data_IF_677350819790
#
_entry.id   IF_677350819790
#
_cell.length_a   1.000
_cell.length_b   1.000
_cell.length_c   1.000
_cell.angle_alpha   90.00
_cell.angle_beta   90.00
_cell.angle_gamma   90.00
#
_symmetry.space_group_name_H-M   'P 1'
#
loop_
_entity.id
_entity.type
_entity.pdbx_description
1 polymer ?
#
# COMPACT_ATOMS: atom_id res chain seq x y z
N UNK A 1 -37.23 10.97 53.12
CA UNK A 1 -37.80 9.58 52.38
C UNK A 1 -38.63 9.56 50.59
N UNK A 2 -37.51 10.40 50.21
CA UNK A 2 -36.48 10.41 49.44
C UNK A 2 -35.95 11.16 48.79
N UNK A 3 -34.25 11.50 49.24
CA UNK A 3 -33.37 12.28 48.27
C UNK A 3 -33.26 11.75 47.09
N UNK A 4 -33.23 12.93 46.12
CA UNK A 4 -32.05 12.57 44.91
C UNK A 4 -32.17 13.97 44.60
N UNK A 5 -30.00 14.20 45.67
CA UNK A 5 -29.76 15.10 44.94
C UNK A 5 -29.15 15.56 43.41
N UNK A 6 -29.29 16.65 42.95
CA UNK A 6 -28.84 17.14 41.58
C UNK A 6 -27.54 17.56 41.52
N UNK A 7 -26.36 17.07 40.88
CA UNK A 7 -25.17 16.89 40.72
C UNK A 7 -25.14 18.55 39.34
N UNK A 8 -24.16 19.04 40.30
CA UNK A 8 -24.00 20.36 39.53
C UNK A 8 -23.46 19.99 38.46
N UNK A 9 -23.78 20.71 37.09
CA UNK A 9 -22.89 20.81 35.78
C UNK A 9 -21.72 21.40 35.51
N UNK A 10 -20.45 20.64 35.11
CA UNK A 10 -19.01 21.64 35.36
C UNK A 10 -19.17 23.01 34.57
N UNK A 11 -18.92 23.88 34.73
CA UNK A 11 -17.87 24.80 34.19
C UNK A 11 -18.10 25.26 33.02
N UNK A 12 -18.80 25.98 32.69
CA UNK A 12 -18.47 27.28 31.25
C UNK A 12 -17.09 27.82 31.69
N UNK A 13 -15.83 28.09 30.98
CA UNK A 13 -14.86 28.63 30.43
C UNK A 13 -14.74 28.98 29.49
N UNK A 14 -14.59 30.40 29.34
CA UNK A 14 -14.28 31.66 28.32
C UNK A 14 -12.53 31.17 27.60
N UNK A 15 -13.00 31.16 26.44
CA UNK A 15 -11.60 31.03 25.22
C UNK A 15 -11.08 32.18 25.48
N UNK A 16 -9.82 32.05 26.32
CA UNK A 16 -8.21 33.28 26.39
C UNK A 16 -7.73 32.77 25.17
N UNK A 17 -7.35 33.85 24.60
CA UNK A 17 -6.57 33.89 23.42
C UNK A 17 -5.50 33.59 24.44
N UNK A 18 -4.70 32.52 24.24
CA UNK A 18 -3.06 31.96 24.52
C UNK A 18 -2.64 31.25 23.52
N UNK A 19 -1.29 31.71 22.67
CA UNK A 19 -0.85 30.83 21.84
C UNK A 19 -0.07 29.34 22.13
N UNK A 20 -0.83 28.27 21.23
CA UNK A 20 -0.46 27.02 21.35
C UNK A 20 1.36 26.98 21.30
N UNK A 21 1.80 26.29 22.58
CA UNK A 21 3.31 26.29 22.28
C UNK A 21 4.23 25.39 21.59
N UNK A 22 2.86 24.66 20.86
CA UNK A 22 2.98 23.32 19.68
C UNK A 22 3.60 24.02 18.39
N UNK A 23 3.28 25.10 18.30
CA UNK A 23 3.13 26.40 17.24
C UNK A 23 4.80 27.07 16.93
N UNK A 24 5.66 26.96 17.86
CA UNK A 24 6.63 27.85 18.26
C UNK A 24 7.42 26.70 17.88
N UNK A 25 7.66 25.60 18.01
CA UNK A 25 8.64 24.89 17.36
C UNK A 25 8.97 24.76 16.09
N UNK A 26 8.04 24.86 14.96
CA UNK A 26 8.22 24.32 13.46
C UNK A 26 8.73 25.66 12.85
N UNK A 27 9.64 26.60 13.69
CA UNK A 27 10.44 27.74 12.85
C UNK A 27 12.04 27.74 12.92
N UNK A 28 12.51 26.57 13.32
CA UNK A 28 13.42 26.08 13.49
C UNK A 28 14.20 25.37 11.88
N UNK A 29 15.15 26.12 11.61
CA UNK A 29 15.78 25.08 10.15
C UNK A 29 16.36 23.74 10.55
N UNK A 30 15.69 23.13 10.73
CA UNK A 30 16.44 21.82 10.83
C UNK A 30 17.45 21.21 10.11
N UNK A 31 18.29 21.10 10.51
CA UNK A 31 19.64 20.52 9.07
C UNK A 31 19.06 19.37 8.39
N UNK A 32 18.80 19.93 6.78
CA UNK A 32 18.55 19.02 5.92
C UNK A 32 18.82 17.49 5.84
N UNK A 33 18.37 16.84 5.74
CA UNK A 33 18.63 15.45 5.31
C UNK A 33 19.58 15.39 4.50
N UNK A 34 20.93 15.18 4.53
CA UNK A 34 21.53 15.13 3.28
C UNK A 34 21.46 13.98 2.50
N UNK A 35 20.99 13.83 1.22
CA UNK A 35 21.04 13.04 0.40
C UNK A 35 21.92 12.09 0.70
N UNK A 36 21.73 10.98 0.49
CA UNK A 36 22.90 10.01 0.71
C UNK A 36 23.87 10.20 -1.03
N UNK A 37 25.24 10.27 -1.20
CA UNK A 37 25.93 10.52 -2.13
C UNK A 37 25.81 8.96 -3.07
N UNK A 38 25.04 8.77 -4.01
CA UNK A 38 25.28 7.75 -4.82
C UNK A 38 26.64 7.57 -5.30
N UNK A 39 27.62 6.28 -5.41
CA UNK A 39 28.53 6.21 -6.00
C UNK A 39 27.98 5.49 -7.13
N UNK A 40 28.64 6.62 -8.57
CA UNK A 40 28.84 6.55 -9.99
C UNK A 40 29.45 5.06 -10.15
N UNK A 41 28.67 3.67 -10.18
CA UNK A 41 28.80 2.89 -10.49
C UNK A 41 28.69 2.20 -12.06
N UNK A 42 30.08 1.81 -12.73
CA UNK A 42 29.75 1.66 -14.08
C UNK A 42 28.38 0.72 -14.73
N UNK A 43 27.94 1.33 -15.87
CA UNK A 43 26.75 0.59 -16.40
C UNK A 43 26.67 -0.23 -16.65
N UNK A 44 26.81 -2.02 -16.37
CA UNK A 44 26.52 -3.04 -16.70
C UNK A 44 25.11 -2.96 -17.27
N UNK A 45 25.84 -3.33 -18.69
CA UNK A 45 24.49 -3.32 -19.99
C UNK A 45 22.89 -3.79 -19.60
N UNK A 46 21.97 -2.95 -19.57
CA UNK A 46 20.81 -3.19 -19.02
C UNK A 46 19.94 -4.45 -20.16
N UNK A 47 20.01 -5.46 -19.52
CA UNK A 47 19.37 -6.76 -19.23
C UNK A 47 17.87 -6.23 -19.56
N UNK A 48 17.10 -7.06 -20.75
CA UNK A 48 16.15 -6.86 -21.01
C UNK A 48 14.98 -7.69 -20.10
N UNK A 49 13.78 -7.62 -19.60
CA UNK A 49 12.90 -8.35 -18.65
C UNK A 49 12.78 -9.23 -19.73
N UNK A 50 12.57 -10.86 -19.39
CA UNK A 50 11.99 -11.63 -20.23
C UNK A 50 10.28 -11.59 -20.56
N UNK A 51 9.69 -11.84 -21.12
CA UNK A 51 8.09 -11.71 -20.95
C UNK A 51 7.36 -12.41 -20.11
N UNK A 52 8.39 -13.65 -19.76
CA UNK A 52 7.92 -14.67 -19.16
C UNK A 52 7.69 -14.21 -17.34
N UNK A 53 8.60 -13.22 -17.32
CA UNK A 53 9.29 -12.78 -16.25
C UNK A 53 7.83 -11.94 -15.34
N UNK A 54 7.52 -10.71 -16.62
CA UNK A 54 6.65 -9.45 -16.37
C UNK A 54 5.24 -9.88 -16.07
N UNK A 55 4.86 -11.19 -17.34
CA UNK A 55 4.03 -11.70 -17.08
C UNK A 55 3.80 -12.91 -15.90
N UNK A 56 4.81 -13.33 -15.30
CA UNK A 56 4.71 -14.10 -13.83
C UNK A 56 4.39 -13.13 -13.00
N UNK A 57 4.93 -12.01 -12.95
CA UNK A 57 4.98 -10.95 -12.00
C UNK A 57 3.51 -10.37 -11.75
N UNK A 58 3.02 -9.99 -13.27
CA UNK A 58 1.49 -9.36 -13.26
C UNK A 58 0.04 -10.40 -12.35
N UNK A 59 0.45 -11.68 -12.89
CA UNK A 59 -0.09 -12.70 -12.49
C UNK A 59 -0.51 -13.64 -11.35
N UNK A 60 1.17 -13.00 -10.46
CA UNK A 60 1.48 -13.85 -9.26
C UNK A 60 0.09 -12.27 -8.29
N UNK A 61 0.99 -11.62 -8.80
CA UNK A 61 0.04 -10.23 -7.84
C UNK A 61 -1.56 -10.20 -7.73
N UNK A 62 -1.54 -10.84 -9.11
CA UNK A 62 -3.67 -10.21 -9.58
C UNK A 62 -4.06 -11.60 -8.67
N UNK A 63 -2.98 -12.84 -8.55
CA UNK A 63 -3.74 -14.03 -7.90
C UNK A 63 -3.12 -13.91 -6.36
N UNK A 64 -2.62 -13.04 -5.94
CA UNK A 64 -2.16 -12.38 -4.26
C UNK A 64 -3.25 -11.84 -3.73
N UNK A 65 -3.22 -10.78 -4.51
CA UNK A 65 -4.80 -9.99 -4.34
C UNK A 65 -6.00 -10.68 -4.32
N UNK A 66 -5.91 -11.06 -5.19
CA UNK A 66 -7.59 -12.19 -4.77
C UNK A 66 -7.57 -12.82 -4.22
N UNK A 67 -6.46 -14.10 -3.72
CA UNK A 67 -6.86 -14.64 -2.56
C UNK A 67 -7.07 -13.49 -0.90
N UNK A 68 -6.72 -12.45 -1.27
CA UNK A 68 -6.87 -11.55 -0.13
C UNK A 68 -8.41 -10.96 0.62
N UNK A 69 -8.61 -11.85 1.73
CA UNK A 69 -10.21 -11.48 1.98
C UNK A 69 -10.41 -9.11 2.07
N UNK A 70 -9.89 -8.58 1.58
CA UNK A 70 -10.57 -7.59 1.49
C UNK A 70 -11.06 -7.41 -0.69
N UNK A 71 -10.39 -8.41 -1.29
CA UNK A 71 -10.98 -8.63 -2.77
C UNK A 71 -12.26 -8.61 -2.52
N UNK A 72 -12.92 -10.01 -1.80
CA UNK A 72 -14.58 -9.92 -2.34
C UNK A 72 -15.57 -9.24 -1.74
N UNK A 73 -14.87 -8.21 -0.56
CA UNK A 73 -15.31 -6.89 -0.20
C UNK A 73 -15.32 -5.84 -1.50
N UNK A 74 -14.34 -5.87 -1.74
CA UNK A 74 -13.86 -4.46 -2.74
C UNK A 74 -14.71 -4.95 -4.40
N UNK A 75 -14.99 -6.27 -4.77
CA UNK A 75 -15.12 -6.36 -5.82
C UNK A 75 -16.96 -6.64 -5.41
N UNK A 76 -17.59 -7.27 -4.08
CA UNK A 76 -18.97 -6.84 -3.95
C UNK A 76 -19.25 -5.25 -4.49
N UNK A 77 -18.99 -4.23 -4.11
CA UNK A 77 -19.45 -3.00 -4.46
C UNK A 77 -20.12 -2.64 -5.89
N UNK A 78 -19.05 -4.16 -6.62
CA UNK A 78 -19.75 -3.73 -8.77
C UNK A 78 -21.30 -4.07 -8.45
N UNK A 79 -21.69 -4.80 -7.22
CA UNK A 79 -22.59 -5.21 -7.32
C UNK A 79 -23.76 -4.32 -7.51
N UNK A 80 -25.27 -3.93 -7.53
CA UNK A 80 -25.90 -2.87 -7.83
C UNK A 80 -26.42 -2.60 -6.18
N UNK A 81 -26.46 -0.76 -5.72
CA UNK A 81 -26.68 -0.86 -4.65
C UNK A 81 -27.34 -1.70 -3.67
N UNK A 82 -29.00 -1.69 -4.62
CA UNK A 82 -30.14 -2.29 -3.57
C UNK A 82 -29.65 -4.13 -3.40
N UNK A 83 -28.89 -4.17 -3.55
CA UNK A 83 -28.15 -5.97 -3.78
C UNK A 83 -27.20 -5.73 -2.30
N UNK A 84 -26.26 -5.18 -2.43
CA UNK A 84 -25.48 -4.47 -1.35
C UNK A 84 -26.21 -4.03 -0.03
N UNK A 85 -27.12 -2.99 0.17
CA UNK A 85 -27.81 -2.62 1.02
C UNK A 85 -28.58 -3.87 1.78
N UNK A 86 -29.47 -4.75 0.70
CA UNK A 86 -29.89 -5.63 1.33
C UNK A 86 -28.90 -6.73 2.10
N UNK A 87 -27.85 -7.34 1.76
CA UNK A 87 -26.77 -7.86 2.49
C UNK A 87 -26.63 -7.20 4.04
N UNK A 88 -26.51 -6.02 3.66
CA UNK A 88 -25.96 -5.81 5.22
C UNK A 88 -27.37 -5.69 6.44
N UNK A 89 -28.80 -5.64 5.77
CA UNK A 89 -29.64 -5.43 6.32
C UNK A 89 -29.82 -7.28 6.84
N UNK A 90 -29.89 -7.97 6.04
CA UNK A 90 -29.86 -9.14 5.95
C UNK A 90 -28.80 -9.74 7.14
N UNK A 91 -27.78 -9.27 7.16
CA UNK A 91 -26.35 -9.61 7.99
C UNK A 91 -27.07 -9.25 9.57
N UNK A 92 -26.94 -8.10 9.50
CA UNK A 92 -27.95 -6.99 10.72
C UNK A 92 -29.16 -7.92 11.66
N UNK A 93 -29.95 -8.54 10.71
CA UNK A 93 -31.05 -9.35 11.10
C UNK A 93 -30.25 -10.55 11.37
N UNK A 94 -29.17 -11.30 10.80
CA UNK A 94 -29.19 -12.36 10.96
C UNK A 94 -28.21 -12.64 12.53
N UNK A 95 -27.29 -11.27 12.88
CA UNK A 95 -26.95 -11.11 14.24
C UNK A 95 -28.06 -10.65 15.27
N UNK A 96 -29.21 -9.94 15.18
CA UNK A 96 -29.57 -9.93 15.95
C UNK A 96 -30.96 -10.73 16.17
N UNK A 97 -30.94 -11.90 15.60
CA UNK A 97 -31.73 -13.14 15.91
C UNK A 97 -30.93 -14.29 16.46
N UNK A 98 -29.27 -14.35 16.58
CA UNK A 98 -28.48 -15.16 16.15
C UNK A 98 -28.36 -16.41 15.36
N UNK A 99 -29.26 -16.44 13.84
CA UNK A 99 -29.19 -17.33 13.00
C UNK A 99 -27.94 -17.47 12.42
N UNK A 100 -27.62 -18.27 12.34
CA UNK A 100 -26.18 -19.00 11.71
C UNK A 100 -26.35 -18.89 9.85
N UNK A 101 -27.29 -19.19 10.12
CA UNK A 101 -27.82 -18.94 7.85
C UNK A 101 -27.45 -17.53 7.40
N UNK A 102 -26.32 -17.60 6.59
CA UNK A 102 -26.37 -16.47 6.11
C UNK A 102 -27.08 -16.43 4.93
N UNK A 103 -27.96 -15.17 4.97
CA UNK A 103 -28.82 -14.74 4.01
C UNK A 103 -28.33 -14.30 2.78
N UNK A 104 -27.90 -15.10 1.52
CA UNK A 104 -28.07 -14.99 0.35
C UNK A 104 -28.63 -13.83 -0.33
N UNK A 105 -28.17 -12.80 -0.51
CA UNK A 105 -29.33 -12.05 -1.24
C UNK A 105 -29.67 -12.80 -2.17
N UNK A 106 -31.29 -12.41 -2.84
CA UNK A 106 -31.37 -13.17 -3.65
C UNK A 106 -31.17 -12.47 -5.40
N UNK A 107 -29.98 -12.94 -5.83
CA UNK A 107 -29.14 -12.82 -6.95
C UNK A 107 -29.92 -13.22 -7.80
N UNK A 108 -31.52 -14.35 -7.90
CA UNK A 108 -31.86 -14.98 -8.77
C UNK A 108 -32.05 -14.47 -10.22
N UNK A 109 -31.44 -13.79 -10.33
CA UNK A 109 -31.66 -12.55 -11.75
C UNK A 109 -30.24 -11.88 -11.96
N UNK A 110 -28.99 -11.70 -11.07
CA UNK A 110 -28.02 -10.99 -11.50
C UNK A 110 -26.74 -12.00 -11.79
N UNK A 111 -25.78 -10.85 -12.71
CA UNK A 111 -24.63 -11.37 -12.65
C UNK A 111 -23.44 -11.77 -11.46
N UNK A 112 -23.17 -13.19 -11.24
CA UNK A 112 -22.09 -13.36 -10.41
C UNK A 112 -20.50 -13.15 -10.45
N UNK A 113 -20.63 -12.40 -11.19
CA UNK A 113 -19.45 -12.69 -11.67
C UNK A 113 -18.17 -11.23 -10.75
N UNK A 114 -19.35 -10.37 -10.39
CA UNK A 114 -18.14 -9.86 -8.83
C UNK A 114 -18.07 -10.45 -7.69
N UNK A 115 -18.44 -11.10 -7.60
CA UNK A 115 -18.56 -12.36 -6.61
C UNK A 115 -17.31 -13.69 -6.64
N UNK A 116 -17.00 -13.54 -8.10
CA UNK A 116 -16.47 -14.99 -8.38
C UNK A 116 -15.01 -14.42 -7.93
N UNK A 117 -13.86 -14.91 -7.39
CA UNK A 117 -12.59 -15.01 -7.01
C UNK A 117 -11.71 -13.96 -8.16
N UNK A 118 -10.90 -13.45 -7.72
CA UNK A 118 -10.15 -12.23 -8.75
C UNK A 118 -9.77 -11.20 -8.00
N UNK A 119 -9.35 -10.07 -8.66
CA UNK A 119 -8.61 -8.79 -8.26
C UNK A 119 -9.34 -8.03 -7.61
N UNK A 120 -8.63 -7.33 -6.70
CA UNK A 120 -9.09 -5.78 -6.45
C UNK A 120 -8.65 -4.55 -6.94
N UNK A 121 -8.18 -3.90 -6.10
CA UNK A 121 -8.23 -2.37 -6.40
C UNK A 121 -6.39 -2.57 -6.85
N UNK A 122 -5.39 -3.26 -5.55
CA UNK A 122 -4.30 -3.20 -6.03
C UNK A 122 -3.67 -3.93 -7.55
N UNK A 123 -4.52 -4.69 -8.16
CA UNK A 123 -4.13 -5.26 -9.71
C UNK A 123 -4.53 -3.83 -10.35
N UNK A 124 -5.56 -3.39 -9.88
CA UNK A 124 -6.05 -1.48 -10.73
C UNK A 124 -4.99 -0.71 -10.63
N UNK A 125 -4.52 -0.40 -9.24
CA UNK A 125 -3.41 -0.07 -9.39
C UNK A 125 -1.96 -0.12 -10.25
N UNK A 126 -1.74 -1.98 -9.61
CA UNK A 126 -0.79 -2.25 -11.04
C UNK A 126 -1.10 -1.90 -12.28
N UNK A 127 -2.00 -2.37 -12.64
CA UNK A 127 -2.17 -1.65 -14.19
C UNK A 127 -1.93 -0.32 -14.58
N UNK A 128 -2.70 0.97 -13.37
CA UNK A 128 -2.33 2.05 -13.81
C UNK A 128 -1.11 2.40 -13.87
N UNK A 129 -0.25 1.76 -13.17
CA UNK A 129 1.76 2.02 -12.99
C UNK A 129 2.20 1.25 -14.54
N UNK A 130 1.38 -0.12 -14.76
CA UNK A 130 2.39 -0.33 -15.87
C UNK A 130 1.69 0.04 -17.25
N UNK A 131 0.28 0.57 -17.67
CA UNK A 131 -0.05 1.63 -18.80
C UNK A 131 1.07 2.95 -18.79
N UNK A 132 1.56 3.59 -17.11
CA UNK A 132 2.10 4.87 -17.16
C UNK A 132 3.47 4.09 -17.69
N UNK A 133 3.73 3.34 -17.61
CA UNK A 133 5.79 2.58 -17.95
C UNK A 133 5.30 2.41 -19.41
N UNK A 134 4.40 1.83 -20.19
CA UNK A 134 3.97 2.02 -21.53
C UNK A 134 4.30 2.96 -22.23
N UNK A 135 3.28 4.17 -21.59
CA UNK A 135 2.98 5.42 -22.40
C UNK A 135 4.84 6.28 -22.50
N UNK A 136 5.46 5.54 -21.67
CA UNK A 136 6.95 6.35 -21.69
C UNK A 136 7.73 5.80 -22.76
N UNK A 137 7.45 5.35 -23.62
CA UNK A 137 7.23 4.43 -25.12
C UNK A 137 8.56 3.19 -24.63
N UNK A 138 9.20 2.51 -25.51
CA UNK A 138 10.20 1.21 -25.82
C UNK A 138 11.51 1.91 -24.97
N UNK A 139 12.07 0.95 -24.07
CA UNK A 139 13.36 0.90 -23.72
C UNK A 139 13.51 2.08 -22.03
N UNK A 140 14.81 1.61 -21.37
CA UNK A 140 14.51 1.79 -19.74
C UNK A 140 15.01 2.96 -19.32
N UNK A 141 14.16 4.25 -20.23
CA UNK A 141 14.95 5.57 -20.00
C UNK A 141 13.97 6.28 -18.80
N UNK A 142 15.10 6.38 -18.07
CA UNK A 142 14.43 6.41 -16.26
C UNK A 142 13.57 7.77 -16.19
N UNK A 143 14.42 8.88 -17.10
CA UNK A 143 13.44 10.32 -17.68
C UNK A 143 12.26 10.66 -18.34
N UNK A 144 12.15 9.57 -19.19
CA UNK A 144 11.17 9.52 -20.05
C UNK A 144 9.76 8.32 -18.59
N UNK A 145 10.23 7.52 -17.84
CA UNK A 145 9.99 6.83 -17.07
C UNK A 145 9.03 7.98 -16.14
N UNK A 146 9.60 8.29 -15.51
CA UNK A 146 9.45 9.48 -14.17
C UNK A 146 8.48 10.84 -15.05
N UNK A 147 8.79 11.11 -16.06
CA UNK A 147 8.14 11.66 -16.89
C UNK A 147 6.48 11.43 -17.04
N UNK A 148 6.31 10.33 -17.40
CA UNK A 148 5.16 9.83 -17.87
C UNK A 148 4.38 9.44 -16.37
N UNK A 149 4.84 8.81 -15.42
CA UNK A 149 4.30 9.09 -14.01
C UNK A 149 3.72 10.10 -13.51
N UNK A 150 4.79 11.08 -13.47
CA UNK A 150 3.87 12.26 -13.39
C UNK A 150 2.85 13.07 -14.21
N UNK A 151 2.86 12.85 -15.09
CA UNK A 151 2.24 13.19 -16.02
C UNK A 151 0.44 12.42 -15.78
N UNK A 152 0.79 10.94 -15.56
CA UNK A 152 -0.85 10.46 -14.92
C UNK A 152 -0.79 10.91 -13.76
N UNK A 153 0.04 11.07 -12.41
CA UNK A 153 -0.53 11.35 -11.00
C UNK A 153 -1.08 12.77 -11.15
N UNK A 154 -0.72 13.83 -12.19
CA UNK A 154 -1.04 14.97 -12.13
C UNK A 154 -2.59 14.92 -13.17
N UNK A 155 -2.93 14.24 -13.97
CA UNK A 155 -3.74 13.70 -14.63
C UNK A 155 -5.05 13.50 -13.89
N UNK A 156 -4.47 12.64 -12.99
CA UNK A 156 -5.46 11.89 -12.33
C UNK A 156 -5.71 13.11 -10.92
N UNK A 157 -4.90 13.73 -10.50
CA UNK A 157 -5.41 14.38 -9.22
C UNK A 157 -6.79 16.02 -9.89
N UNK A 158 -5.87 16.05 -11.27
CA UNK A 158 -6.77 17.08 -11.91
C UNK A 158 -8.21 16.85 -12.63
N UNK A 159 -8.74 14.98 -12.63
CA UNK A 159 -9.90 14.50 -12.33
C UNK A 159 -10.67 14.61 -10.92
N UNK A 160 -9.80 14.94 -9.93
CA UNK A 160 -9.84 14.76 -8.16
C UNK A 160 -10.68 15.65 -8.14
N UNK A 161 -10.18 17.67 -9.08
CA UNK A 161 -9.77 18.73 -8.53
C UNK A 161 -11.58 19.11 -9.24
N UNK A 162 -11.57 18.45 -10.60
CA UNK A 162 -12.80 18.98 -11.97
C UNK A 162 -13.72 18.09 -10.68
N UNK A 163 -13.68 17.20 -9.91
CA UNK A 163 -15.13 16.35 -9.20
C UNK A 163 -15.14 17.18 -8.15
N UNK A 164 -14.18 17.67 -7.38
CA UNK A 164 -14.22 18.31 -5.91
C UNK A 164 -15.14 19.66 -6.64
N UNK A 165 -14.36 20.77 -7.63
CA UNK A 165 -15.28 22.07 -8.02
C UNK A 165 -16.60 21.83 -8.11
N UNK A 166 -17.06 20.58 -9.07
CA UNK A 166 -18.62 19.97 -9.33
C UNK A 166 -19.67 19.62 -7.95
N UNK A 167 -19.13 19.34 -6.89
CA UNK A 167 -19.74 19.07 -5.71
C UNK A 167 -20.11 20.86 -4.86
N UNK A 168 -21.57 19.94 -3.89
CA UNK A 168 -21.73 20.91 -3.24
C UNK A 168 -20.55 21.47 -2.09
N UNK A 169 -20.09 20.46 -1.07
CA UNK A 169 -18.63 20.61 -0.61
C UNK A 169 -17.99 19.74 -0.71
N UNK A 170 -16.57 19.87 -0.56
CA UNK A 170 -15.32 18.90 -1.12
C UNK A 170 -15.53 17.86 -0.30
N UNK A 171 -15.86 17.07 0.54
CA UNK A 171 -16.18 15.99 1.27
C UNK A 171 -17.74 14.79 0.44
N UNK A 172 -18.48 16.41 0.09
CA UNK A 172 -19.49 14.96 -1.30
C UNK A 172 -19.25 14.88 -2.62
N UNK A 173 -17.55 15.24 -2.97
CA UNK A 173 -17.17 15.02 -3.92
C UNK A 173 -17.32 13.00 -4.14
N UNK A 174 -17.90 13.22 -6.08
CA UNK A 174 -18.10 11.53 -6.22
C UNK A 174 -16.79 11.67 -6.80
N UNK A 175 -15.79 11.17 -6.46
CA UNK A 175 -14.20 10.75 -6.98
C UNK A 175 -14.50 9.06 -7.98
N UNK A 176 -13.88 9.44 -9.03
CA UNK A 176 -14.15 8.69 -9.95
C UNK A 176 -12.86 7.26 -10.08
N UNK A 177 -12.60 7.30 -8.75
CA UNK A 177 -11.73 5.91 -8.54
C UNK A 177 -11.91 5.24 -7.66
N UNK A 178 -11.33 4.02 -6.66
CA UNK A 178 -11.15 3.52 -5.63
C UNK A 178 -10.04 3.17 -5.83
N UNK A 179 -9.63 3.61 -4.02
CA UNK A 179 -8.28 3.52 -3.95
C UNK A 179 -8.24 3.55 -2.23
N UNK A 180 -7.18 3.27 -1.43
CA UNK A 180 -6.58 3.49 -0.07
C UNK A 180 -6.35 4.32 0.28
N UNK A 181 -6.81 4.74 1.60
CA UNK A 181 -6.74 6.27 2.13
C UNK A 181 -5.16 6.93 1.95
N UNK A 182 -4.54 6.20 2.05
CA UNK A 182 -3.55 6.97 1.77
C UNK A 182 -3.34 7.44 0.19
N UNK A 183 -3.85 6.85 -1.09
CA UNK A 183 -3.50 7.00 -2.37
C UNK A 183 -4.73 8.33 -2.34
N UNK A 184 -5.82 8.55 -1.39
CA UNK A 184 -6.70 9.56 -1.51
C UNK A 184 -6.71 10.43 -1.20
N UNK A 185 -5.68 10.30 -0.38
CA UNK A 185 -5.45 12.07 0.59
C UNK A 185 -3.98 12.66 -0.37
N UNK A 186 -3.22 11.60 -0.60
CA UNK A 186 -2.10 11.48 -1.48
C UNK A 186 -2.71 12.74 -2.66
N UNK A 187 -3.87 12.51 -3.50
CA UNK A 187 -4.31 12.43 -4.42
C UNK A 187 -4.76 14.03 -4.24
N UNK A 188 -5.36 14.27 -3.22
CA UNK A 188 -6.25 15.31 -2.60
C UNK A 188 -5.17 16.40 -2.17
N UNK A 189 -4.27 16.46 -2.07
CA UNK A 189 -3.08 17.19 -1.54
C UNK A 189 -2.20 17.38 -2.90
N UNK A 190 -1.93 16.54 -3.57
CA UNK A 190 -2.01 16.92 -5.33
C UNK A 190 -2.93 17.71 -5.81
N UNK A 191 -3.98 17.58 -5.43
CA UNK A 191 -5.28 17.96 -6.74
C UNK A 191 -4.76 19.56 -6.05
N UNK A 192 -4.71 19.89 -4.68
CA UNK A 192 -4.88 21.40 -3.92
C UNK A 192 -3.38 21.75 -4.08
N UNK A 193 -2.61 21.71 -5.15
CA UNK A 193 -1.47 21.93 -5.69
C UNK A 193 -0.34 22.06 -4.70
N UNK A 194 -0.27 21.17 -3.84
CA UNK A 194 1.53 20.63 -3.19
C UNK A 194 2.26 19.30 -4.06
N UNK A 195 2.92 19.28 -3.76
CA UNK A 195 4.41 18.46 -4.54
C UNK A 195 4.95 17.66 -3.95
N UNK A 196 4.84 16.08 -4.07
CA UNK A 196 6.15 15.37 -3.62
C UNK A 196 7.10 15.84 -3.16
N UNK A 197 7.44 15.62 -2.25
CA UNK A 197 7.17 14.64 -0.91
C UNK A 197 5.96 15.13 0.14
N UNK A 198 5.71 16.13 0.08
CA UNK A 198 4.64 16.82 0.97
C UNK A 198 3.21 16.22 0.87
N UNK A 199 3.01 15.71 -0.81
CA UNK A 199 1.48 15.14 -0.78
C UNK A 199 1.45 13.98 -0.27
N UNK A 200 2.68 13.14 0.03
CA UNK A 200 2.98 11.87 0.60
C UNK A 200 3.20 12.09 2.01
N UNK A 201 3.73 13.00 2.26
CA UNK A 201 3.93 13.50 4.06
C UNK A 201 2.91 13.64 4.68
N UNK A 202 2.78 15.00 4.32
CA UNK A 202 1.01 15.35 4.93
C UNK A 202 0.07 14.63 4.58
N UNK A 203 -0.13 13.38 5.13
CA UNK A 203 -1.22 12.17 4.47
C UNK A 203 -1.10 11.74 5.83
N UNK A 204 -2.61 11.23 6.00
CA UNK A 204 -2.70 10.35 7.77
C UNK A 204 -2.41 9.11 7.75
N UNK A 205 -2.03 8.47 6.22
CA UNK A 205 -2.11 7.02 5.94
C UNK A 205 -0.37 7.22 5.34
N UNK A 206 0.13 8.00 5.19
CA UNK A 206 1.96 7.73 4.20
C UNK A 206 2.48 6.81 4.75
N UNK A 207 2.34 5.90 5.71
CA UNK A 207 3.83 4.62 6.53
C UNK A 207 2.69 3.27 5.78
N UNK A 208 1.75 3.09 5.16
CA UNK A 208 0.84 1.80 4.78
C UNK A 208 1.47 1.40 3.25
N UNK A 209 1.16 0.07 2.80
CA UNK A 209 1.70 -0.50 2.12
C UNK A 209 1.22 0.03 0.27
N UNK A 210 0.50 0.91 0.39
CA UNK A 210 -0.17 0.83 -0.95
C UNK A 210 0.57 1.06 -2.09
N UNK A 211 1.77 1.77 -1.96
CA UNK A 211 3.10 1.98 -2.93
C UNK A 211 3.83 0.67 -3.04
N UNK A 212 3.79 -0.38 -2.40
CA UNK A 212 4.40 -1.80 -2.64
C UNK A 212 3.78 -2.26 -3.93
N UNK A 213 2.66 -2.31 -4.10
CA UNK A 213 2.09 -2.85 -5.63
C UNK A 213 3.11 -2.46 -6.62
N UNK A 214 2.50 -0.77 -6.96
CA UNK A 214 3.05 -0.10 -7.89
C UNK A 214 4.47 -0.50 -7.84
N UNK A 215 5.71 -0.51 -7.04
CA UNK A 215 7.02 -0.53 -6.82
C UNK A 215 7.28 -1.81 -7.73
N UNK A 216 6.21 -2.60 -6.85
CA UNK A 216 6.61 -4.51 -8.17
C UNK A 216 6.85 -4.15 -9.61
N UNK A 217 5.66 -3.40 -9.90
CA UNK A 217 5.64 -3.27 -11.67
C UNK A 217 6.71 -2.04 -11.85
N UNK A 218 7.01 -0.97 -10.99
CA UNK A 218 8.26 -0.19 -11.54
C UNK A 218 9.08 -1.23 -11.46
N UNK A 219 9.62 -2.25 -11.04
CA UNK A 219 10.88 -3.08 -11.06
C UNK A 219 11.03 -3.66 -12.72
N UNK A 220 10.08 -3.66 -13.34
CA UNK A 220 10.23 -4.23 -14.69
C UNK A 220 11.25 -3.06 -15.42
N UNK A 221 11.28 -2.10 -15.00
CA UNK A 221 12.31 -1.00 -15.84
C UNK A 221 13.42 -1.38 -15.84
N UNK A 222 13.85 -1.78 -14.75
CA UNK A 222 15.41 -1.76 -14.17
C UNK A 222 15.38 -3.46 -13.99
N UNK A 223 15.13 -4.12 -14.54
CA UNK A 223 15.57 -5.38 -14.25
C UNK A 223 17.04 -6.31 -13.94
N UNK A 224 17.24 -6.87 -12.77
CA UNK A 224 18.99 -7.16 -12.37
C UNK A 224 19.22 -6.18 -11.58
N UNK A 225 18.64 -4.70 -11.30
CA UNK A 225 19.51 -3.70 -11.09
C UNK A 225 18.39 -3.00 -9.80
N UNK A 226 18.47 -3.55 -8.82
CA UNK A 226 18.46 -3.11 -7.33
C UNK A 226 17.63 -1.86 -7.02
N UNK A 227 19.16 -1.22 -7.10
CA UNK A 227 19.13 -0.12 -6.81
C UNK A 227 17.99 1.42 -7.55
N UNK A 228 18.49 1.57 -8.78
CA UNK A 228 17.77 1.91 -9.76
C UNK A 228 15.72 1.52 -9.81
N UNK A 229 15.71 0.41 -9.83
CA UNK A 229 14.33 -0.23 -9.44
C UNK A 229 13.77 1.07 -8.06
N UNK A 230 14.60 0.61 -6.86
CA UNK A 230 14.49 1.04 -5.22
C UNK A 230 14.38 2.48 -5.89
N UNK A 231 15.13 3.88 -6.74
CA UNK A 231 15.00 4.79 -6.82
C UNK A 231 13.59 5.27 -7.55
N UNK A 232 13.12 4.23 -8.40
CA UNK A 232 12.02 5.01 -9.17
C UNK A 232 10.72 4.54 -8.99
N UNK A 233 10.96 3.66 -7.87
CA UNK A 233 9.60 3.44 -6.97
C UNK A 233 9.60 4.38 -5.49
N UNK A 234 10.89 4.95 -5.23
CA UNK A 234 10.22 6.02 -3.96
C UNK A 234 9.99 7.24 -5.09
N UNK A 235 10.28 7.29 -6.29
CA UNK A 235 10.32 8.35 -7.18
C UNK A 235 8.57 8.66 -6.82
N UNK A 236 7.65 7.44 -7.62
CA UNK A 236 6.47 7.22 -7.52
C UNK A 236 6.13 7.16 -6.02
N UNK A 237 6.46 6.61 -5.03
CA UNK A 237 5.74 6.09 -3.42
C UNK A 237 5.41 7.51 -2.82
N UNK A 238 6.65 8.40 -3.66
CA UNK A 238 6.39 10.03 -2.84
C UNK A 238 5.19 10.62 -2.73
N UNK A 239 4.46 10.45 -4.37
CA UNK A 239 3.49 11.11 -4.54
C UNK A 239 2.15 10.55 -3.44
N UNK A 240 2.08 9.65 -3.06
CA UNK A 240 0.64 9.07 -1.72
C UNK A 240 1.58 8.58 -0.21
N UNK A 241 2.97 8.11 -0.05
CA UNK A 241 3.44 7.81 1.14
C UNK A 241 4.35 8.65 1.43
N UNK A 242 5.03 8.06 2.54
CA UNK A 242 6.52 8.64 3.22
C UNK A 242 7.09 7.47 4.39
N UNK A 243 8.12 7.76 4.71
CA UNK A 243 8.66 7.05 6.14
C UNK A 243 8.13 5.75 5.48
N UNK A 244 7.89 4.36 6.73
CA UNK A 244 8.19 3.26 6.06
C UNK A 244 7.37 2.84 4.98
N UNK A 245 6.20 3.83 4.75
CA UNK A 245 5.25 2.92 3.20
C UNK A 245 6.19 3.30 1.69
N UNK A 246 7.12 4.60 1.26
CA UNK A 246 8.26 4.46 0.90
C UNK A 246 9.39 3.67 0.43
N UNK A 247 9.85 3.14 2.72
CA UNK A 247 10.61 2.09 2.55
C UNK A 247 10.23 0.91 1.83
N UNK A 248 8.89 0.33 2.39
CA UNK A 248 8.33 -0.59 1.71
C UNK A 248 8.63 -0.54 0.40
N UNK A 249 8.16 0.29 -0.14
CA UNK A 249 7.85 0.39 -1.90
C UNK A 249 10.02 0.10 -2.28
N UNK A 250 10.40 0.82 -1.84
CA UNK A 250 12.22 0.51 -2.01
C UNK A 250 12.13 -1.02 -2.07
N UNK A 251 12.40 -1.86 -0.97
CA UNK A 251 12.63 -2.93 -0.78
C UNK A 251 11.30 -3.85 -1.79
N UNK A 252 10.55 -3.87 -1.96
CA UNK A 252 9.80 -4.31 -2.62
C UNK A 252 10.20 -4.39 -4.50
N UNK A 253 10.61 -3.33 -4.73
CA UNK A 253 10.92 -2.58 -5.81
C UNK A 253 12.52 -3.30 -6.50
N UNK A 254 13.28 -3.17 -5.14
CA UNK A 254 14.58 -4.00 -5.16
C UNK A 254 14.65 -5.66 -5.16
N UNK A 255 13.65 -6.46 -4.33
CA UNK A 255 13.56 -7.61 -4.50
C UNK A 255 13.30 -8.32 -5.69
N UNK A 256 11.88 -7.69 -6.42
CA UNK A 256 11.35 -8.04 -7.84
C UNK A 256 12.99 -7.41 -8.92
N UNK A 257 13.36 -6.39 -8.45
CA UNK A 257 14.50 -6.15 -9.63
C UNK A 257 15.40 -7.51 -9.91
N UNK A 258 15.88 -7.96 -8.58
CA UNK A 258 16.75 -8.97 -8.29
C UNK A 258 15.90 -10.02 -9.23
N UNK A 259 15.02 -10.53 -8.47
CA UNK A 259 14.35 -11.81 -9.21
C UNK A 259 14.39 -12.27 -10.46
N UNK A 260 13.93 -10.66 -11.10
CA UNK A 260 13.76 -10.55 -12.59
C UNK A 260 15.55 -10.27 -13.37
N UNK A 261 16.20 -10.71 -12.61
CA UNK A 261 17.74 -10.39 -13.25
C UNK A 261 17.93 -11.90 -12.87
N UNK A 262 17.30 -12.89 -12.46
CA UNK A 262 17.76 -13.89 -12.24
C UNK A 262 17.98 -14.77 -10.90
N UNK A 263 18.30 -13.84 -9.93
CA UNK A 263 18.43 -14.03 -8.49
C UNK A 263 17.41 -15.23 -7.91
N UNK A 264 18.15 -15.93 -6.87
CA UNK A 264 17.55 -16.40 -5.81
C UNK A 264 16.97 -15.71 -5.19
N UNK A 265 16.00 -16.16 -4.49
CA UNK A 265 15.08 -16.00 -3.13
C UNK A 265 15.38 -15.07 -2.07
N UNK A 266 16.49 -16.05 -1.40
CA UNK A 266 17.40 -15.03 -0.73
C UNK A 266 18.19 -13.94 -1.02
N UNK A 267 18.92 -14.16 -2.28
CA UNK A 267 19.73 -12.89 -3.00
C UNK A 267 18.67 -11.81 -3.09
N UNK A 268 17.47 -11.92 -3.57
CA UNK A 268 16.11 -11.03 -3.77
C UNK A 268 15.50 -10.56 -2.52
N UNK A 269 15.58 -11.24 -1.07
CA UNK A 269 15.13 -10.89 0.27
C UNK A 269 16.47 -9.78 0.51
N UNK A 270 17.79 -10.45 0.87
CA UNK A 270 18.66 -10.00 0.93
C UNK A 270 18.85 -8.21 0.44
N UNK A 271 18.30 -8.20 -1.02
CA UNK A 271 18.43 -6.66 -1.55
C UNK A 271 17.12 -5.65 -1.08
N UNK A 272 16.00 -6.75 -1.02
CA UNK A 272 14.80 -5.92 -0.12
C UNK A 272 15.67 -4.98 1.12
N UNK A 273 16.27 -5.94 1.73
CA UNK A 273 16.89 -5.51 3.57
C UNK A 273 17.79 -4.71 3.35
N UNK A 274 18.67 -4.62 2.06
CA UNK A 274 19.14 -3.48 1.64
C UNK A 274 18.27 -2.17 1.67
N UNK A 275 17.23 -2.09 1.66
CA UNK A 275 16.82 -0.43 1.24
C UNK A 275 16.08 -0.13 2.68
N UNK A 276 15.91 -1.21 3.86
CA UNK A 276 15.06 -1.05 4.94
C UNK A 276 16.09 -0.43 6.00
N UNK A 277 16.03 1.08 6.31
CA UNK A 277 17.08 1.77 7.57
C UNK A 277 16.47 0.73 9.07
N UNK A 278 18.03 0.52 9.67
CA UNK A 278 18.08 -0.50 10.60
C UNK A 278 17.28 -0.12 11.70
N UNK A 279 17.50 1.18 11.84
CA UNK A 279 16.56 1.93 13.20
C UNK A 279 14.87 2.67 12.88
N UNK A 280 14.70 2.20 11.83
CA UNK A 280 12.81 2.01 11.84
C UNK A 280 12.01 0.66 12.07
N UNK A 281 10.81 1.03 11.81
CA UNK A 281 10.39 -0.49 12.71
C UNK A 281 10.30 -1.17 11.29
N UNK A 282 9.91 -0.89 10.18
CA UNK A 282 9.65 -1.57 9.20
C UNK A 282 11.36 -2.37 9.12
N UNK A 283 12.50 -1.59 9.35
CA UNK A 283 13.59 -2.16 9.50
C UNK A 283 14.30 -3.29 9.95
N UNK A 284 13.64 -3.15 11.49
CA UNK A 284 13.68 -3.71 12.60
C UNK A 284 12.74 -5.24 12.70
N UNK A 285 11.33 -5.35 11.90
CA UNK A 285 10.44 -6.27 12.17
C UNK A 285 11.45 -7.03 10.66
N UNK A 286 11.33 -6.53 9.71
CA UNK A 286 11.69 -7.44 8.33
C UNK A 286 13.29 -7.98 8.62
N UNK A 287 14.37 -8.06 9.24
CA UNK A 287 15.14 -8.16 9.68
C UNK A 287 15.16 -9.23 10.60
N UNK A 288 14.37 -9.42 11.83
CA UNK A 288 13.48 -10.08 12.59
C UNK A 288 12.82 -11.50 12.20
N UNK A 289 12.11 -11.14 11.12
CA UNK A 289 11.23 -12.15 10.40
C UNK A 289 11.83 -12.67 9.61
N UNK A 290 12.91 -12.40 8.62
CA UNK A 290 13.23 -13.23 7.54
C UNK A 290 14.58 -13.68 8.72
N UNK A 291 15.06 -13.51 9.14
CA UNK A 291 15.74 -13.94 10.56
C UNK A 291 15.08 -15.59 11.08
N UNK A 292 14.25 -15.26 11.24
CA UNK A 292 12.84 -16.25 12.19
C UNK A 292 12.71 -17.51 11.13
N UNK A 293 12.39 -16.90 10.07
CA UNK A 293 11.94 -17.56 8.41
C UNK A 293 13.22 -18.47 8.03
N UNK A 294 14.33 -18.03 8.08
CA UNK A 294 15.69 -18.66 7.60
C UNK A 294 15.88 -19.62 8.65
N UNK A 295 15.59 -19.83 9.85
CA UNK A 295 15.61 -20.72 11.15
C UNK A 295 14.70 -21.61 11.29
N UNK A 296 13.76 -21.58 10.33
CA UNK A 296 12.30 -22.82 10.48
C UNK A 296 12.74 -24.29 9.42
N UNK A 297 12.84 -25.17 10.41
CA UNK A 297 12.60 -26.29 9.61
C UNK A 297 12.13 -26.38 8.26
N UNK A 298 12.81 -26.63 7.22
CA UNK A 298 11.96 -26.74 5.67
C UNK A 298 10.44 -27.63 5.73
N UNK A 299 10.69 -28.82 6.30
CA UNK A 299 9.65 -29.43 6.28
C UNK A 299 8.34 -28.68 7.18
N UNK A 300 8.12 -28.03 7.78
CA UNK A 300 6.71 -27.48 8.32
C UNK A 300 6.43 -26.26 7.27
N UNK A 301 6.93 -25.87 6.57
CA UNK A 301 6.49 -25.12 5.39
C UNK A 301 6.12 -23.74 6.26
N UNK A 302 5.71 -22.35 4.88
CA UNK A 302 5.31 -21.22 5.09
C UNK A 302 4.39 -21.48 6.22
N UNK A 303 3.08 -21.71 5.89
CA UNK A 303 2.27 -21.59 6.82
C UNK A 303 2.18 -21.84 8.38
N UNK A 304 3.69 -22.54 9.03
CA UNK A 304 4.01 -22.71 10.09
C UNK A 304 4.33 -21.37 11.00
N UNK A 305 4.93 -20.50 9.70
CA UNK A 305 5.40 -19.16 10.30
C UNK A 305 4.61 -18.19 10.82
N UNK A 306 3.10 -18.35 9.99
CA UNK A 306 1.92 -17.62 10.41
C UNK A 306 2.18 -16.66 11.90
N UNK A 307 1.43 -18.29 12.90
CA UNK A 307 1.42 -18.02 14.76
C UNK A 307 2.46 -17.26 15.02
N UNK A 308 3.80 -17.10 14.24
CA UNK A 308 4.89 -16.42 15.08
C UNK A 308 5.23 -14.88 14.51
N UNK A 309 4.30 -14.58 12.84
CA UNK A 309 4.46 -13.40 12.65
C UNK A 309 3.46 -12.65 13.08
N UNK A 310 2.27 -13.13 13.44
CA UNK A 310 1.08 -13.35 14.07
C UNK A 310 1.54 -12.14 15.55
N UNK A 311 2.16 -12.71 15.90
CA UNK A 311 2.83 -12.73 17.94
C UNK A 311 3.72 -11.74 18.10
N UNK A 312 4.71 -11.46 16.65
CA UNK A 312 6.16 -10.92 16.99
C UNK A 312 6.02 -9.69 15.98
N UNK A 313 5.38 -9.69 15.36
CA UNK A 313 5.68 -8.61 13.96
C UNK A 313 4.08 -7.95 13.79
N UNK A 314 2.78 -8.49 14.38
CA UNK A 314 1.60 -7.83 13.85
C UNK A 314 1.68 -7.21 14.98
N UNK A 315 1.17 -6.15 15.33
CA UNK A 315 0.21 -5.80 16.81
C UNK A 315 -0.80 -5.87 16.80
N UNK A 316 -1.22 -7.29 17.73
CA UNK A 316 -2.30 -7.77 17.88
C UNK A 316 -3.47 -6.85 18.79
N UNK A 317 -3.03 -6.04 19.45
CA UNK A 317 -3.85 -5.04 20.32
C UNK A 317 -4.54 -3.88 19.28
N UNK A 318 -3.09 -3.38 18.29
CA UNK A 318 -3.41 -2.62 17.73
C UNK A 318 -3.18 -2.75 16.20
N UNK A 319 -3.92 -4.00 15.23
CA UNK A 319 -3.07 -4.61 13.73
C UNK A 319 -4.05 -3.40 13.20
N UNK A 320 -2.78 -3.29 12.03
CA UNK A 320 -3.23 -2.13 10.93
C UNK A 320 -2.62 -2.90 9.86
N UNK A 321 -3.73 -3.73 9.58
CA UNK A 321 -3.18 -4.72 8.38
C UNK A 321 -3.00 -4.57 6.82
N UNK A 322 -2.56 -3.11 6.78
CA UNK A 322 -1.91 -2.03 5.39
C UNK A 322 -0.25 -1.49 6.42
N UNK A 323 -0.30 -1.36 7.40
CA UNK A 323 0.73 -1.28 7.95
C UNK A 323 2.22 -1.31 7.44
N UNK A 324 3.63 -1.00 6.02
CA UNK A 324 4.42 -1.05 5.51
C UNK A 324 5.02 -2.32 6.51
N UNK A 325 5.30 -1.48 7.57
CA UNK A 325 6.21 -1.87 8.88
C UNK A 325 6.21 -3.75 9.51
N UNK A 326 4.28 -3.73 8.77
CA UNK A 326 4.01 -5.60 9.33
C UNK A 326 4.29 -6.48 7.81
N UNK A 327 3.74 -5.63 7.10
CA UNK A 327 3.05 -6.35 5.73
C UNK A 327 4.34 -6.98 5.05
N UNK A 328 5.42 -5.82 4.82
CA UNK A 328 6.21 -5.79 3.76
C UNK A 328 7.48 -7.33 4.83
N UNK A 329 7.84 -7.14 5.84
CA UNK A 329 8.47 -8.07 6.34
C UNK A 329 7.51 -9.36 6.77
N UNK A 330 6.28 -9.52 6.60
CA UNK A 330 5.62 -10.84 6.73
C UNK A 330 5.75 -11.60 4.94
N UNK A 331 5.49 -10.37 4.06
CA UNK A 331 5.77 -10.93 2.47
C UNK A 331 7.17 -11.40 2.48
N UNK A 332 7.79 -10.87 3.11
CA UNK A 332 9.56 -11.28 2.72
C UNK A 332 10.19 -12.68 3.53
N UNK A 333 9.47 -13.09 4.92
CA UNK A 333 9.28 -13.75 5.68
C UNK A 333 8.75 -15.21 5.11
N UNK A 334 7.64 -14.78 4.57
CA UNK A 334 6.96 -16.23 4.18
C UNK A 334 7.74 -16.38 2.21
N UNK A 335 8.11 -15.34 2.13
CA UNK A 335 8.80 -15.97 0.49
C UNK A 335 9.87 -16.25 0.73
N UNK A 336 10.85 -16.00 1.79
CA UNK A 336 12.09 -16.83 2.51
C UNK A 336 11.67 -18.49 2.81
N UNK A 337 10.37 -18.75 3.26
CA UNK A 337 10.16 -19.77 3.94
C UNK A 337 9.47 -21.07 2.78
N UNK A 338 9.03 -20.28 2.32
CA UNK A 338 8.17 -20.92 1.02
C UNK A 338 9.33 -21.29 -0.38
N UNK A 339 10.52 -20.37 -0.44
CA UNK A 339 11.57 -20.58 -1.26
C UNK A 339 10.93 -19.76 -2.69
N UNK A 340 10.56 -18.71 -2.60
CA UNK A 340 9.68 -18.29 -3.66
C UNK A 340 8.58 -19.25 -4.35
N UNK A 341 8.62 -20.34 -3.94
CA UNK A 341 7.23 -21.16 -4.60
C UNK A 341 5.72 -21.02 -4.15
N UNK A 342 4.66 -21.03 -5.21
CA UNK A 342 3.56 -20.63 -5.03
C UNK A 342 2.54 -21.79 -3.90
N UNK A 343 3.11 -23.02 -3.82
CA UNK A 343 3.06 -24.21 -3.34
C UNK A 343 4.36 -25.46 -3.64
#
# INVERSE_FOLDING_TARGET
MNDREAVPAVGRRAAGRGGSPLLERSREPGGGWAQPTVPGAAYGGARQCNASGAEGLLLGLAAGDAAGWPAARHRASRMPEWTRRLTRELDTFAEQNATTTLPVPIALNQPPEPLRLGPSDDAEWAAFTAESVLRAGPGNDHLKVRAALDLAWTTLAAEIAAAAERAPEVESAVLPLRARISVRAGLGNLATGLRPPATGHDNPHYFDDAACVRACVLALVHPGDPEHAAALAEFDARYTQDGDGVHGARAMAAAVAAALGDADVDTAVDRALDQLPEHTEIGRNARHAVKTARAQPEEDGAFALVPFLEHQIVDHVYSYGIAAAETVPVALALATAARGRIA
#
